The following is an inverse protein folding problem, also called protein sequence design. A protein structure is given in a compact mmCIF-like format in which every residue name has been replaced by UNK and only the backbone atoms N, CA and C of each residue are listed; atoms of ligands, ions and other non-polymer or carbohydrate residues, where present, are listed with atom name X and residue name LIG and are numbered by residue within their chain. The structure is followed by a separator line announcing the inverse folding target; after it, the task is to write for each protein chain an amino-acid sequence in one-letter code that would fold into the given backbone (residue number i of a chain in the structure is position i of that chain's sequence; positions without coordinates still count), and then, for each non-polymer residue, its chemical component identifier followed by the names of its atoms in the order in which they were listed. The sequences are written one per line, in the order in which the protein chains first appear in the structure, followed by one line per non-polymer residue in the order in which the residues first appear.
data_IF_831138224362
#
_entry.id   IF_831138224362
#
_cell.length_a   1.000
_cell.length_b   1.000
_cell.length_c   1.000
_cell.angle_alpha   90.00
_cell.angle_beta   90.00
_cell.angle_gamma   90.00
#
_symmetry.space_group_name_H-M   'P 1'
#
loop_
_entity.id
_entity.type
_entity.pdbx_description
1 polymer ?
#
# COMPACT_ATOMS: atom_id res chain seq x y z
N UNK A 1 -23.64 40.98 -17.10
CA UNK A 1 -22.22 41.01 -16.50
C UNK A 1 -22.31 40.60 -14.80
N UNK A 2 -22.56 40.12 -13.93
CA UNK A 2 -22.50 40.35 -12.98
C UNK A 2 -21.18 40.16 -12.37
N UNK A 3 -20.70 41.29 -11.28
CA UNK A 3 -19.61 41.40 -10.72
C UNK A 3 -19.43 40.20 -10.35
N UNK A 4 -17.92 39.21 -10.21
CA UNK A 4 -17.87 38.39 -9.78
C UNK A 4 -17.13 39.09 -7.82
N UNK A 5 -17.79 38.20 -7.02
CA UNK A 5 -17.65 38.93 -5.87
C UNK A 5 -16.27 38.55 -5.18
N UNK A 6 -15.47 39.14 -4.51
CA UNK A 6 -13.92 39.14 -4.21
C UNK A 6 -14.08 38.20 -2.91
N UNK A 7 -13.26 36.64 -3.63
CA UNK A 7 -13.16 35.49 -2.19
C UNK A 7 -12.66 36.18 -1.51
N UNK A 8 -13.10 36.68 -0.05
CA UNK A 8 -12.45 36.73 0.73
C UNK A 8 -11.80 35.23 1.39
N UNK A 9 -10.45 35.52 1.39
CA UNK A 9 -9.75 34.54 1.90
C UNK A 9 -9.47 34.26 3.43
N UNK A 10 -10.49 33.66 4.06
CA UNK A 10 -10.55 33.86 6.04
C UNK A 10 -8.93 33.46 6.42
N UNK A 11 -8.52 34.34 6.99
CA UNK A 11 -7.25 34.49 7.34
C UNK A 11 -7.18 33.57 8.34
N UNK A 12 -5.95 32.46 7.74
CA UNK A 12 -5.07 31.68 9.34
C UNK A 12 -4.06 31.53 8.11
N UNK A 13 -2.96 31.96 8.38
CA UNK A 13 -1.12 31.51 7.94
C UNK A 13 -1.03 30.24 9.05
N UNK A 14 -1.12 29.06 8.54
CA UNK A 14 -0.14 28.19 9.81
C UNK A 14 1.24 28.79 9.86
N UNK A 15 1.17 28.70 11.49
CA UNK A 15 2.46 28.85 12.58
C UNK A 15 3.55 28.42 11.94
N UNK A 16 4.97 28.96 11.39
CA UNK A 16 5.65 28.47 11.22
C UNK A 16 6.40 26.53 11.05
N UNK A 17 6.21 26.50 10.24
CA UNK A 17 7.09 25.03 9.85
C UNK A 17 7.94 24.33 10.50
N UNK A 18 7.52 23.25 11.74
CA UNK A 18 8.73 22.77 12.56
C UNK A 18 9.88 22.93 11.91
N UNK A 19 11.07 23.25 13.15
CA UNK A 19 12.76 23.19 12.48
C UNK A 19 12.73 21.53 11.89
N UNK A 20 12.08 20.53 12.83
CA UNK A 20 12.56 19.31 12.22
C UNK A 20 11.07 18.40 11.58
N UNK A 21 10.89 17.45 11.12
CA UNK A 21 9.85 16.78 10.31
C UNK A 21 9.84 15.49 11.41
N UNK A 22 8.11 15.26 11.97
CA UNK A 22 7.98 14.30 12.89
C UNK A 22 7.05 13.32 11.75
N UNK A 23 7.53 12.53 11.67
CA UNK A 23 7.03 11.15 10.81
C UNK A 23 5.17 10.93 11.52
N UNK A 24 5.38 10.80 12.57
CA UNK A 24 4.38 9.73 13.34
C UNK A 24 3.53 10.67 13.57
N UNK A 25 3.55 12.14 13.56
CA UNK A 25 2.55 13.44 13.44
C UNK A 25 1.63 13.32 12.08
N UNK A 26 2.35 12.54 11.07
CA UNK A 26 1.45 12.91 9.58
C UNK A 26 1.14 11.52 9.04
N UNK A 27 2.01 10.34 8.92
CA UNK A 27 1.60 9.54 8.30
C UNK A 27 0.24 8.72 8.45
N UNK A 28 -0.36 8.75 9.90
CA UNK A 28 -1.28 8.03 9.61
C UNK A 28 -2.49 9.21 8.83
N UNK A 29 -2.13 10.59 9.42
CA UNK A 29 -2.98 11.52 8.82
C UNK A 29 -2.85 11.09 6.94
N UNK A 30 -1.99 10.97 6.98
CA UNK A 30 -1.63 10.91 4.99
C UNK A 30 -2.48 9.79 4.68
N UNK A 31 -2.21 8.55 5.07
CA UNK A 31 -2.84 7.21 5.11
C UNK A 31 -4.26 7.06 4.84
N UNK A 32 -4.77 7.72 6.21
CA UNK A 32 -6.27 7.81 5.68
C UNK A 32 -6.77 8.85 5.11
N UNK A 33 -6.34 9.89 4.40
CA UNK A 33 -6.25 10.86 3.20
C UNK A 33 -6.55 9.70 2.29
N UNK A 34 -5.42 9.12 1.74
CA UNK A 34 -5.29 7.93 0.66
C UNK A 34 -6.26 6.91 0.71
N UNK A 35 -6.99 6.33 1.95
CA UNK A 35 -8.01 5.43 1.91
C UNK A 35 -9.15 6.30 1.23
N UNK A 36 -9.73 7.59 1.71
CA UNK A 36 -10.51 8.22 1.15
C UNK A 36 -10.52 8.80 0.14
N UNK A 37 -9.91 8.99 -0.46
CA UNK A 37 -9.52 9.38 -1.67
C UNK A 37 -9.26 8.00 -2.85
N UNK A 38 -10.14 7.24 -2.30
CA UNK A 38 -9.35 5.98 -2.94
C UNK A 38 -8.19 5.76 -3.50
N UNK A 39 -7.20 6.32 -3.43
CA UNK A 39 -6.05 6.72 -4.35
C UNK A 39 -5.45 5.11 -4.50
N UNK A 40 -5.54 4.00 -3.98
CA UNK A 40 -4.86 2.96 -4.43
C UNK A 40 -5.93 1.76 -5.51
N UNK A 41 -7.01 2.22 -5.71
CA UNK A 41 -8.16 1.95 -6.37
C UNK A 41 -7.90 1.63 -8.12
N UNK A 42 -7.92 1.32 -8.62
CA UNK A 42 -7.72 0.18 -9.82
C UNK A 42 -9.14 -0.14 -10.72
N UNK A 43 -9.29 0.59 -11.28
CA UNK A 43 -11.15 0.36 -12.25
C UNK A 43 -11.03 -0.23 -13.52
N UNK A 44 -10.98 -1.85 -13.74
CA UNK A 44 -10.44 -2.78 -14.93
C UNK A 44 -11.20 -1.76 -16.06
N UNK A 45 -12.50 -1.49 -15.76
CA UNK A 45 -13.50 -0.55 -16.87
C UNK A 45 -13.10 0.55 -17.86
N UNK A 46 -11.83 1.58 -16.99
CA UNK A 46 -11.18 2.10 -18.31
C UNK A 46 -10.25 1.89 -18.70
N UNK A 47 -9.64 0.59 -18.68
CA UNK A 47 -8.71 0.18 -18.88
C UNK A 47 -9.56 -1.00 -20.24
N UNK A 48 -10.72 -1.72 -19.77
CA UNK A 48 -11.65 -2.13 -21.30
C UNK A 48 -12.45 -1.06 -22.11
N UNK A 49 -12.65 0.05 -21.39
CA UNK A 49 -12.79 1.75 -22.69
C UNK A 49 -12.16 1.72 -23.34
N UNK A 50 -10.75 1.77 -22.67
CA UNK A 50 -9.15 1.97 -23.82
C UNK A 50 -8.93 3.64 -23.24
N UNK A 51 -9.73 3.47 -22.15
CA UNK A 51 -9.53 5.39 -21.90
C UNK A 51 -8.28 5.40 -20.73
N UNK A 52 -7.48 4.17 -20.37
CA UNK A 52 -6.32 4.71 -19.41
C UNK A 52 -5.12 3.14 -19.95
N UNK A 53 -4.29 3.32 -20.32
CA UNK A 53 -3.31 2.02 -20.65
C UNK A 53 -3.45 1.22 -19.17
N UNK A 54 -3.12 -0.40 -19.28
CA UNK A 54 -2.49 -1.15 -18.15
C UNK A 54 -1.71 -0.94 -17.00
N UNK A 55 -1.05 -1.09 -16.18
CA UNK A 55 -0.16 -1.47 -15.22
C UNK A 55 0.01 -2.27 -14.70
N UNK A 56 0.34 -3.38 -14.27
CA UNK A 56 0.24 -4.34 -13.01
C UNK A 56 1.35 -4.75 -12.33
N UNK A 57 0.80 -4.89 -11.10
CA UNK A 57 2.22 -5.03 -9.88
C UNK A 57 2.07 -6.41 -9.16
N UNK A 58 2.10 -7.44 -9.25
CA UNK A 58 1.69 -8.92 -8.08
C UNK A 58 2.92 -8.59 -6.98
N UNK A 59 1.97 -8.02 -5.73
CA UNK A 59 3.20 -8.60 -4.47
C UNK A 59 3.13 -9.95 -4.41
N UNK A 60 4.64 -10.50 -3.83
CA UNK A 60 4.86 -11.56 -4.21
C UNK A 60 4.20 -11.80 -2.77
N UNK A 61 3.21 -13.03 -2.51
CA UNK A 61 2.37 -13.77 -1.41
C UNK A 61 3.78 -13.69 -0.35
N UNK A 62 3.47 -13.08 0.93
CA UNK A 62 4.46 -13.11 1.88
C UNK A 62 4.13 -14.68 2.37
N UNK A 63 5.65 -16.00 2.76
CA UNK A 63 5.11 -17.19 2.86
C UNK A 63 4.48 -17.02 4.58
N UNK A 64 3.23 -17.31 5.04
CA UNK A 64 2.89 -17.46 6.12
C UNK A 64 3.25 -17.37 7.49
N UNK A 65 4.95 -17.54 7.37
CA UNK A 65 6.24 -17.94 8.25
C UNK A 65 6.40 -17.54 9.28
N UNK A 66 7.02 -15.74 8.95
CA UNK A 66 7.50 -15.26 9.90
C UNK A 66 6.66 -13.86 9.59
N UNK A 67 7.71 -12.96 10.92
CA UNK A 67 7.55 -11.48 11.16
C UNK A 67 7.85 -10.76 9.56
N UNK A 68 7.19 -9.37 9.09
CA UNK A 68 7.96 -8.39 8.43
C UNK A 68 9.65 -8.20 8.77
N UNK A 69 10.50 -8.78 8.14
CA UNK A 69 11.85 -8.42 7.70
C UNK A 69 12.30 -7.19 7.35
N UNK A 70 13.30 -6.54 7.15
CA UNK A 70 13.62 -5.07 6.29
C UNK A 70 13.43 -5.97 4.36
N UNK A 71 13.99 -6.90 4.06
CA UNK A 71 13.52 -7.28 3.18
C UNK A 71 12.37 -7.46 2.24
N UNK A 72 11.29 -7.60 2.78
CA UNK A 72 10.11 -7.05 2.62
C UNK A 72 9.95 -5.78 2.52
N UNK A 73 10.14 -4.75 3.28
CA UNK A 73 10.50 -3.50 3.29
C UNK A 73 10.74 -2.93 2.13
N UNK A 74 11.83 -3.08 1.49
CA UNK A 74 12.71 -2.80 0.39
C UNK A 74 11.93 -3.71 -0.83
N UNK A 75 11.51 -4.72 -0.68
CA UNK A 75 10.92 -4.79 -1.51
C UNK A 75 9.37 -4.59 -2.23
N UNK A 76 8.78 -4.14 -1.01
CA UNK A 76 7.24 -3.56 -1.51
C UNK A 76 7.45 -2.09 -1.28
N UNK A 77 8.69 -1.38 -1.15
CA UNK A 77 8.89 -0.12 -1.33
C UNK A 77 9.37 0.37 -2.67
N UNK A 78 9.84 -0.92 -3.42
CA UNK A 78 10.23 -0.91 -4.64
C UNK A 78 9.01 -0.78 -5.60
N UNK A 79 7.97 -1.92 -5.21
CA UNK A 79 6.99 -1.93 -6.04
C UNK A 79 5.94 -0.75 -6.00
N UNK A 80 5.94 0.04 -4.58
CA UNK A 80 5.07 1.29 -4.37
C UNK A 80 5.49 2.32 -5.34
N UNK A 81 7.02 2.50 -5.27
CA UNK A 81 7.42 3.71 -6.05
C UNK A 81 6.85 3.53 -7.66
N UNK A 82 7.26 2.16 -8.35
CA UNK A 82 6.76 1.62 -9.45
C UNK A 82 4.83 2.11 -10.27
N UNK A 83 4.41 1.66 -8.80
CA UNK A 83 2.93 2.07 -8.93
C UNK A 83 2.73 3.16 -9.17
N UNK A 84 3.02 4.06 -8.48
CA UNK A 84 3.15 5.24 -8.27
C UNK A 84 3.30 6.06 -9.05
N UNK A 85 4.68 5.68 -9.68
CA UNK A 85 4.93 6.44 -10.80
C UNK A 85 4.16 6.08 -12.31
N UNK A 86 3.87 4.82 -12.36
CA UNK A 86 2.96 4.61 -13.39
C UNK A 86 1.91 4.99 -13.26
N UNK A 87 1.03 5.32 -11.99
CA UNK A 87 -0.21 6.04 -12.07
C UNK A 87 0.29 7.83 -11.81
N UNK A 88 0.91 8.09 -11.51
CA UNK A 88 1.41 9.68 -12.30
C UNK A 88 1.65 9.86 -13.71
N UNK A 89 1.90 8.65 -14.39
CA UNK A 89 2.20 8.47 -15.60
C UNK A 89 0.90 8.17 -16.86
N UNK A 90 -0.33 8.28 -16.13
CA UNK A 90 -1.85 8.06 -16.84
C UNK A 90 -1.99 6.57 -16.90
N UNK A 91 -0.81 5.83 -16.10
CA UNK A 91 -1.73 4.04 -16.21
C UNK A 91 -2.67 4.14 -15.09
N UNK A 92 -3.66 3.18 -15.37
CA UNK A 92 -4.68 2.05 -14.85
C UNK A 92 -3.66 0.72 -13.99
N UNK A 93 -3.45 1.86 -12.90
CA UNK A 93 -2.31 0.96 -12.01
C UNK A 93 -2.72 0.33 -10.80
N UNK A 94 -2.76 -1.25 -10.96
CA UNK A 94 -2.84 -2.28 -10.11
C UNK A 94 -2.00 -2.90 -9.40
N UNK A 95 -2.25 -2.45 -8.22
CA UNK A 95 -0.83 -3.55 -7.22
C UNK A 95 -1.88 -4.26 -6.46
N UNK A 96 -1.41 -5.62 -6.99
CA UNK A 96 -2.26 -6.57 -6.23
C UNK A 96 -1.63 -7.54 -5.15
N UNK A 97 -2.59 -7.25 -4.15
CA UNK A 97 -1.58 -8.40 -2.64
C UNK A 97 -2.04 -9.09 -3.07
N UNK A 98 -1.70 -10.47 -2.55
CA UNK A 98 -2.02 -11.54 -2.82
C UNK A 98 -1.29 -12.63 -1.66
N UNK A 99 -2.06 -13.77 -1.02
CA UNK A 99 -1.74 -15.10 -0.42
C UNK A 99 -1.34 -16.32 -1.00
N UNK A 100 -0.17 -16.58 -0.67
CA UNK A 100 0.32 -18.22 -1.39
C UNK A 100 -0.13 -19.09 -0.16
N UNK A 101 -0.71 -19.77 -0.59
CA UNK A 101 -1.16 -21.21 0.85
C UNK A 101 -0.21 -22.04 0.71
N UNK A 102 1.35 -21.68 0.07
CA UNK A 102 2.66 -22.39 0.34
C UNK A 102 2.86 -23.21 1.28
N UNK A 103 2.12 -24.46 0.84
CA UNK A 103 1.44 -25.56 1.53
C UNK A 103 2.44 -26.37 2.24
N UNK A 104 3.82 -26.25 1.55
CA UNK A 104 4.99 -27.09 2.16
C UNK A 104 5.74 -26.08 3.30
N UNK A 105 5.59 -25.17 3.31
CA UNK A 105 6.45 -23.75 4.14
C UNK A 105 5.49 -23.50 5.50
N UNK A 106 4.13 -24.04 5.47
CA UNK A 106 3.39 -23.70 6.70
C UNK A 106 3.28 -24.67 6.99
N UNK A 107 3.52 -26.67 6.48
CA UNK A 107 3.48 -27.38 7.55
C UNK A 107 5.39 -27.67 8.44
N UNK A 108 6.19 -27.52 7.80
CA UNK A 108 7.68 -27.43 8.34
C UNK A 108 7.31 -26.14 10.00
N UNK A 109 6.90 -24.99 9.37
CA UNK A 109 6.65 -23.94 10.60
C UNK A 109 5.83 -24.48 11.75
N UNK A 110 4.89 -24.86 11.23
CA UNK A 110 3.30 -25.83 12.46
C UNK A 110 4.20 -26.85 12.88
N UNK A 111 5.21 -27.88 11.95
CA UNK A 111 5.86 -29.06 12.98
C UNK A 111 6.57 -28.32 13.79
N UNK A 112 7.27 -26.93 14.14
CA UNK A 112 8.56 -26.65 14.35
C UNK A 112 7.89 -25.88 15.97
N UNK A 113 6.56 -24.94 15.34
CA UNK A 113 6.29 -23.94 16.14
C UNK A 113 5.27 -24.73 17.28
N UNK A 114 4.30 -25.88 17.04
CA UNK A 114 3.33 -26.31 17.42
C UNK A 114 3.68 -28.17 17.84
N UNK A 115 4.15 -28.90 17.40
CA UNK A 115 3.91 -30.12 17.33
C UNK A 115 5.18 -30.38 17.99
N UNK A 116 6.61 -29.67 17.90
CA UNK A 116 7.76 -29.82 18.77
C UNK A 116 7.46 -29.62 20.25
N UNK A 117 6.61 -27.96 20.75
CA UNK A 117 6.79 -27.61 21.95
C UNK A 117 5.45 -28.83 22.69
N UNK A 118 5.02 -29.62 21.77
CA UNK A 118 3.49 -30.45 22.35
C UNK A 118 3.90 -32.06 22.28
N UNK A 119 5.77 -32.21 21.60
CA UNK A 119 5.69 -33.92 21.84
C UNK A 119 5.08 -34.54 20.85
N UNK A 120 4.48 -34.22 20.15
CA UNK A 120 3.80 -35.18 19.37
C UNK A 120 4.40 -34.92 18.09
N UNK A 121 4.80 -35.71 17.13
CA UNK A 121 5.01 -36.04 16.11
C UNK A 121 3.88 -37.03 14.75
N UNK A 122 3.64 -36.59 13.92
CA UNK A 122 2.62 -37.15 13.02
C UNK A 122 3.34 -38.06 12.66
N UNK A 123 2.39 -39.17 12.79
CA UNK A 123 1.99 -40.66 11.71
C UNK A 123 1.60 -40.56 10.88
#
# INVERSE_FOLDING_TARGET
MSPHAPITRSAEAPSALPKAFDPKAHEEAVFARWERARAFHADPRRVLAGEKPPFCALIPPPNVTGALHLGHALNNTLQDVLVRFARMRGFEALWMPGADHAGIATQTVVEKRVLAPQGRKRT
#
